data_IF_180615425221
#
_entry.id   IF_180615425221
#
_cell.length_a   1.000
_cell.length_b   1.000
_cell.length_c   1.000
_cell.angle_alpha   90.00
_cell.angle_beta   90.00
_cell.angle_gamma   90.00
#
_symmetry.space_group_name_H-M   'P 1'
#
loop_
_entity.id
_entity.type
_entity.pdbx_description
1 polymer ?
#
# COMPACT_ATOMS: atom_id res chain seq x y z
N UNK A 1 37.81 2.94 35.29
CA UNK A 1 37.98 1.75 35.23
C UNK A 1 37.09 1.25 33.55
N UNK A 2 37.63 0.44 32.84
CA UNK A 2 36.35 0.11 31.68
C UNK A 2 36.34 -1.46 32.36
N UNK A 3 34.74 -1.51 32.14
CA UNK A 3 34.28 -3.00 32.36
C UNK A 3 33.64 -2.96 30.97
N UNK A 4 33.55 -3.33 29.46
CA UNK A 4 32.90 -4.86 29.64
C UNK A 4 32.02 -5.16 29.77
N UNK A 5 30.83 -4.88 28.84
CA UNK A 5 30.15 -5.70 28.13
C UNK A 5 29.76 -5.74 26.55
N UNK A 6 30.14 -6.68 25.72
CA UNK A 6 30.08 -7.11 24.80
C UNK A 6 29.74 -8.37 24.22
N UNK A 7 28.78 -8.21 24.10
CA UNK A 7 27.84 -9.14 23.19
C UNK A 7 26.71 -8.65 22.49
N UNK A 8 26.23 -9.23 21.23
CA UNK A 8 26.85 -9.66 19.97
C UNK A 8 26.14 -9.99 18.77
N UNK A 9 26.47 -9.14 18.04
CA UNK A 9 25.97 -8.79 16.64
C UNK A 9 26.18 -10.20 15.77
N UNK A 10 24.93 -11.32 15.06
CA UNK A 10 24.93 -11.68 13.94
C UNK A 10 25.62 -11.33 13.13
N UNK A 11 26.86 -11.57 12.72
CA UNK A 11 27.32 -11.03 11.53
C UNK A 11 27.15 -12.38 10.49
N UNK A 12 26.13 -11.85 9.37
CA UNK A 12 25.92 -12.57 8.17
C UNK A 12 27.58 -12.62 7.74
N UNK A 13 28.15 -13.34 7.79
CA UNK A 13 29.41 -13.80 6.89
C UNK A 13 29.34 -14.63 5.97
N UNK A 14 29.76 -13.90 4.57
CA UNK A 14 30.03 -14.22 3.87
C UNK A 14 30.77 -15.54 3.24
N UNK A 15 30.25 -16.39 2.36
CA UNK A 15 30.91 -17.70 1.93
C UNK A 15 29.94 -18.56 2.02
N UNK A 16 28.94 -18.98 1.78
CA UNK A 16 28.56 -20.31 0.97
C UNK A 16 28.93 -20.53 0.19
N UNK A 17 30.18 -20.89 0.17
CA UNK A 17 30.94 -22.10 -0.79
C UNK A 17 30.84 -23.40 -0.31
N UNK A 18 30.16 -24.18 -0.83
CA UNK A 18 29.74 -25.57 -0.68
C UNK A 18 31.09 -26.53 -1.34
N UNK A 19 31.50 -27.50 -0.59
CA UNK A 19 32.64 -27.94 -0.82
C UNK A 19 32.31 -29.21 -2.21
N UNK A 20 32.81 -28.86 -3.20
CA UNK A 20 32.40 -30.30 -4.33
C UNK A 20 33.41 -31.15 -4.07
N UNK A 21 32.41 -32.29 -3.29
CA UNK A 21 33.06 -33.39 -3.20
C UNK A 21 33.19 -34.09 -4.28
N UNK A 22 33.83 -34.57 -5.56
CA UNK A 22 34.84 -35.38 -6.39
C UNK A 22 34.44 -36.83 -6.05
N UNK A 23 33.05 -37.54 -5.59
CA UNK A 23 33.09 -38.70 -6.01
C UNK A 23 33.01 -39.99 -7.31
N UNK A 24 34.64 -39.61 -7.45
CA UNK A 24 35.00 -41.01 -8.31
C UNK A 24 34.40 -42.06 -8.09
N UNK A 25 33.86 -42.67 -8.80
CA UNK A 25 32.60 -43.59 -8.91
C UNK A 25 32.88 -44.90 -9.99
N UNK A 26 33.77 -45.75 -9.50
CA UNK A 26 34.52 -47.09 -10.47
C UNK A 26 33.62 -47.62 -11.70
N UNK A 27 34.18 -47.97 -12.54
CA UNK A 27 33.92 -48.75 -14.10
C UNK A 27 33.51 -49.97 -13.56
N UNK A 28 32.76 -49.94 -13.85
CA UNK A 28 31.92 -51.48 -13.94
C UNK A 28 31.23 -51.16 -15.45
N UNK A 29 32.11 -52.55 -16.38
CA UNK A 29 31.47 -53.08 -17.70
C UNK A 29 30.63 -54.56 -16.81
N UNK A 30 29.45 -54.93 -17.18
CA UNK A 30 28.68 -55.98 -18.14
C UNK A 30 27.93 -56.38 -17.41
N UNK A 31 26.66 -57.12 -18.49
CA UNK A 31 25.80 -57.45 -17.81
C UNK A 31 24.56 -56.63 -18.75
N UNK A 32 24.16 -57.55 -20.12
CA UNK A 32 22.48 -57.20 -20.75
C UNK A 32 21.59 -57.69 -19.75
N UNK A 33 20.72 -56.95 -19.69
CA UNK A 33 19.13 -57.14 -19.73
C UNK A 33 18.71 -55.72 -20.15
N UNK A 34 18.04 -55.96 -21.70
CA UNK A 34 17.03 -55.04 -22.28
C UNK A 34 15.73 -55.15 -21.57
N UNK A 35 15.77 -54.76 -20.50
CA UNK A 35 14.65 -54.60 -19.74
C UNK A 35 13.47 -53.48 -20.18
N UNK A 36 12.69 -54.15 -21.17
CA UNK A 36 11.16 -53.55 -21.30
C UNK A 36 11.39 -51.97 -21.05
N UNK A 37 10.53 -51.19 -22.16
CA UNK A 37 9.59 -49.86 -21.77
C UNK A 37 9.15 -50.40 -21.00
N UNK A 38 8.99 -49.76 -19.24
CA UNK A 38 7.84 -49.99 -18.83
C UNK A 38 7.38 -48.40 -18.97
N UNK A 39 5.50 -49.13 -19.90
CA UNK A 39 4.87 -48.40 -20.19
C UNK A 39 4.71 -47.64 -18.96
N UNK A 40 5.02 -46.48 -18.65
CA UNK A 40 4.41 -45.43 -17.42
C UNK A 40 3.65 -45.35 -17.54
N UNK A 41 2.09 -45.74 -17.49
CA UNK A 41 0.83 -45.00 -18.04
C UNK A 41 0.48 -43.93 -17.55
N UNK A 42 0.77 -42.95 -18.60
CA UNK A 42 0.31 -41.42 -18.61
C UNK A 42 -1.15 -41.82 -18.68
N UNK A 43 -1.54 -41.66 -17.42
CA UNK A 43 -2.91 -40.93 -17.42
C UNK A 43 -3.47 -39.73 -17.25
N UNK A 44 -3.88 -39.39 -18.43
CA UNK A 44 -3.93 -38.40 -19.13
C UNK A 44 -5.21 -37.70 -18.05
N UNK A 45 -5.10 -36.65 -17.50
CA UNK A 45 -6.35 -36.16 -17.08
C UNK A 45 -7.56 -35.70 -17.75
N UNK A 46 -8.75 -35.97 -16.88
CA UNK A 46 -9.97 -36.60 -18.27
C UNK A 46 -10.42 -34.71 -18.09
N UNK A 47 -11.08 -34.12 -18.99
CA UNK A 47 -11.46 -33.00 -19.41
C UNK A 47 -12.51 -32.61 -18.35
N UNK A 48 -13.34 -33.47 -17.35
CA UNK A 48 -14.32 -33.79 -16.70
C UNK A 48 -13.73 -32.99 -15.52
N UNK A 49 -12.60 -33.72 -15.00
CA UNK A 49 -11.49 -33.73 -13.79
C UNK A 49 -11.53 -31.97 -13.70
N UNK A 50 -10.60 -31.73 -14.81
CA UNK A 50 -10.57 -30.15 -15.01
C UNK A 50 -12.06 -29.42 -14.70
N UNK A 51 -12.88 -29.67 -15.16
CA UNK A 51 -14.12 -29.09 -15.48
C UNK A 51 -14.84 -29.23 -13.86
N UNK A 52 -14.83 -29.90 -13.15
CA UNK A 52 -15.30 -29.92 -11.57
C UNK A 52 -14.54 -29.27 -10.96
N UNK A 53 -13.00 -28.84 -10.97
CA UNK A 53 -12.18 -27.94 -10.45
C UNK A 53 -12.30 -26.47 -10.44
N UNK A 54 -12.42 -26.01 -12.07
CA UNK A 54 -12.74 -24.60 -11.78
C UNK A 54 -14.27 -24.56 -11.86
N UNK A 55 -15.32 -25.27 -11.38
CA UNK A 55 -16.37 -24.75 -11.62
C UNK A 55 -16.62 -24.45 -9.65
N UNK A 56 -15.83 -25.39 -8.53
CA UNK A 56 -15.77 -25.69 -7.23
C UNK A 56 -15.01 -24.33 -7.26
N UNK A 57 -13.86 -23.86 -8.03
CA UNK A 57 -12.88 -22.44 -7.62
C UNK A 57 -13.69 -21.34 -7.86
N UNK A 58 -14.90 -21.56 -9.37
CA UNK A 58 -15.33 -20.32 -9.44
C UNK A 58 -16.44 -19.97 -8.53
N UNK A 59 -17.20 -21.34 -7.88
CA UNK A 59 -17.93 -21.41 -6.74
C UNK A 59 -17.38 -21.13 -5.71
N UNK A 60 -16.13 -20.79 -5.11
CA UNK A 60 -15.39 -20.44 -4.04
C UNK A 60 -15.44 -19.14 -3.67
N UNK A 61 -14.39 -18.63 -5.29
CA UNK A 61 -14.39 -16.52 -5.20
C UNK A 61 -15.30 -16.20 -5.31
N UNK A 62 -16.97 -16.66 -6.32
CA UNK A 62 -18.21 -15.95 -5.71
C UNK A 62 -18.46 -15.44 -4.47
N UNK A 63 -18.55 -16.64 -3.43
CA UNK A 63 -18.36 -16.33 -1.91
C UNK A 63 -17.41 -15.49 -1.49
N UNK A 64 -16.01 -15.40 -1.65
CA UNK A 64 -15.41 -15.18 -0.70
C UNK A 64 -15.35 -13.46 -1.51
N UNK A 65 -15.25 -13.53 -2.76
CA UNK A 65 -14.54 -11.80 -3.70
C UNK A 65 -15.38 -10.68 -2.89
N UNK A 66 -17.07 -10.85 -2.67
CA UNK A 66 -17.90 -9.55 -1.80
C UNK A 66 -17.17 -9.32 -0.82
N UNK A 67 -17.29 -10.31 -0.21
CA UNK A 67 -16.57 -9.92 1.70
C UNK A 67 -15.27 -9.40 1.47
N UNK A 68 -14.16 -9.59 1.19
CA UNK A 68 -13.14 -9.21 0.86
C UNK A 68 -12.95 -7.93 0.11
N UNK A 69 -14.15 -7.44 -0.70
CA UNK A 69 -14.30 -5.85 -0.89
C UNK A 69 -14.85 -5.48 -0.24
N UNK A 70 -15.94 -5.48 0.50
CA UNK A 70 -16.54 -4.79 1.98
C UNK A 70 -15.60 -4.43 2.97
N UNK A 71 -14.73 -5.25 3.31
CA UNK A 71 -13.51 -5.24 4.22
C UNK A 71 -12.27 -4.08 3.43
N UNK A 72 -12.22 -4.12 2.85
CA UNK A 72 -11.30 -2.95 2.26
C UNK A 72 -11.81 -2.05 1.61
N UNK A 73 -12.89 -1.35 1.43
CA UNK A 73 -13.73 -0.62 1.68
C UNK A 73 -13.93 0.16 2.95
N UNK A 74 -13.92 -0.54 4.10
CA UNK A 74 -14.31 0.29 5.10
C UNK A 74 -13.20 0.48 6.23
N UNK A 75 -11.86 0.03 5.53
CA UNK A 75 -10.53 0.08 5.72
C UNK A 75 -10.32 1.04 5.01
N UNK A 76 -10.34 1.90 3.86
CA UNK A 76 -10.29 2.69 3.08
C UNK A 76 -10.92 4.09 3.41
N UNK A 77 -12.32 3.88 4.20
CA UNK A 77 -12.83 4.91 4.77
C UNK A 77 -12.50 5.82 5.99
N UNK A 78 -11.57 4.42 6.53
CA UNK A 78 -10.84 4.58 7.88
C UNK A 78 -9.50 5.53 8.11
N UNK A 79 -8.73 4.99 6.71
CA UNK A 79 -7.57 5.59 6.12
C UNK A 79 -8.35 6.56 5.60
N UNK A 80 -9.15 7.52 5.13
CA UNK A 80 -9.44 8.64 4.56
C UNK A 80 -9.41 9.82 5.90
N UNK A 81 -9.99 9.12 6.32
CA UNK A 81 -10.66 9.59 7.75
C UNK A 81 -9.71 10.32 8.95
N UNK A 82 -8.47 9.14 8.98
CA UNK A 82 -7.13 9.53 9.61
C UNK A 82 -6.49 10.70 8.57
N UNK A 83 -6.65 10.54 7.42
CA UNK A 83 -5.07 11.29 6.76
C UNK A 83 -6.01 12.55 6.43
N UNK A 84 -7.51 12.81 6.65
CA UNK A 84 -7.67 14.39 6.94
C UNK A 84 -7.44 14.71 8.28
N UNK A 85 -7.71 13.74 9.10
CA UNK A 85 -7.43 14.24 10.28
C UNK A 85 -5.93 14.89 10.85
N UNK A 86 -4.41 13.89 10.28
CA UNK A 86 -3.47 14.36 9.90
C UNK A 86 -3.14 15.74 9.08
N UNK A 87 -3.58 16.12 7.88
CA UNK A 87 -3.58 17.12 7.03
C UNK A 87 -4.27 18.36 7.73
N UNK A 88 -5.01 17.87 8.82
CA UNK A 88 -5.91 19.14 9.21
C UNK A 88 -5.02 19.76 10.79
N UNK A 89 -4.10 18.86 11.22
CA UNK A 89 -3.02 18.94 12.08
C UNK A 89 -2.12 19.89 11.68
N UNK A 90 -1.44 19.38 10.28
CA UNK A 90 -0.38 20.12 9.14
C UNK A 90 -1.23 21.33 9.16
N UNK A 91 -2.42 21.70 8.57
CA UNK A 91 -3.01 22.77 8.59
C UNK A 91 -2.54 24.25 9.63
N UNK A 92 -3.25 23.30 10.66
CA UNK A 92 -2.79 24.22 12.02
C UNK A 92 -1.62 24.40 12.17
N UNK A 93 -0.33 23.81 12.13
CA UNK A 93 0.92 24.07 12.27
C UNK A 93 0.86 25.30 11.40
N UNK A 94 0.49 24.98 9.62
CA UNK A 94 0.91 25.85 8.93
C UNK A 94 -0.05 27.96 9.46
N UNK A 95 -0.78 27.36 9.95
CA UNK A 95 -1.30 28.66 10.65
C UNK A 95 -1.00 29.21 11.54
N UNK A 96 0.27 28.34 12.33
CA UNK A 96 0.74 28.60 14.19
C UNK A 96 1.61 29.30 13.24
N UNK A 97 2.50 28.96 12.51
CA UNK A 97 3.69 29.96 11.54
C UNK A 97 3.41 31.17 11.02
N UNK A 98 2.33 30.47 10.08
CA UNK A 98 1.89 31.76 8.81
C UNK A 98 1.06 33.09 9.32
N UNK A 99 -0.04 32.13 10.30
CA UNK A 99 -0.75 33.30 10.91
C UNK A 99 -2.56 33.01 10.27
N UNK A 100 -2.42 32.84 9.56
CA UNK A 100 -3.39 32.36 8.43
C UNK A 100 -3.71 30.70 7.55
N UNK A 101 -4.95 30.24 7.86
CA UNK A 101 -4.52 28.81 6.16
C UNK A 101 -4.43 29.24 4.85
N UNK A 102 -3.50 28.41 4.24
CA UNK A 102 -3.22 28.60 2.69
C UNK A 102 -4.67 29.16 2.27
N UNK A 103 -4.93 30.07 1.17
CA UNK A 103 -5.35 30.13 0.34
C UNK A 103 -5.95 29.18 -0.87
N UNK A 104 -7.46 29.20 -1.38
CA UNK A 104 -7.96 28.18 -2.30
C UNK A 104 -7.18 28.10 -3.30
N UNK A 105 -6.55 29.30 -4.00
CA UNK A 105 -5.22 29.32 -4.63
C UNK A 105 -4.63 28.04 -4.46
N UNK A 106 -3.40 28.78 -4.00
CA UNK A 106 -2.32 27.96 -2.96
C UNK A 106 -2.92 26.58 -2.91
N UNK A 107 -3.86 26.40 -2.47
CA UNK A 107 -4.30 24.79 -1.70
C UNK A 107 -3.46 24.20 -0.80
N UNK A 108 -3.48 22.79 -0.67
CA UNK A 108 -2.80 21.86 0.02
C UNK A 108 -1.22 21.84 -0.44
N UNK A 109 -0.89 22.57 -1.57
CA UNK A 109 0.79 22.82 -2.20
C UNK A 109 1.40 23.61 -1.46
N UNK A 110 0.89 24.94 -0.86
CA UNK A 110 1.58 25.75 -0.03
C UNK A 110 1.94 25.05 1.76
N UNK A 111 1.36 23.36 1.37
CA UNK A 111 1.95 22.41 2.48
C UNK A 111 3.84 21.81 2.31
N UNK A 112 3.75 22.07 1.23
CA UNK A 112 5.09 21.31 0.69
C UNK A 112 5.95 22.76 -0.24
N UNK A 113 5.47 23.24 -0.70
CA UNK A 113 6.35 24.98 -1.25
C UNK A 113 5.99 26.30 -0.48
N UNK A 114 6.65 27.28 0.19
CA UNK A 114 6.17 28.31 0.23
C UNK A 114 5.42 29.25 -1.15
N UNK A 115 4.06 30.06 -0.43
CA UNK A 115 3.63 30.81 -1.24
C UNK A 115 4.03 32.05 -0.85
N UNK A 116 3.48 32.92 -2.56
CA UNK A 116 4.21 34.21 -2.38
C UNK A 116 3.71 35.09 -1.16
N UNK A 117 2.39 34.42 -0.39
CA UNK A 117 1.89 35.74 0.56
C UNK A 117 2.60 35.36 2.30
N UNK A 118 3.10 34.12 2.05
CA UNK A 118 3.22 33.97 4.09
C UNK A 118 4.89 33.97 3.91
N UNK A 119 4.68 34.94 4.92
CA UNK A 119 5.97 35.86 5.25
C UNK A 119 6.89 35.00 6.28
N UNK A 120 5.94 34.17 7.19
CA UNK A 120 7.02 33.52 7.69
C UNK A 120 7.14 31.93 7.96
N UNK A 121 6.76 31.48 6.73
CA UNK A 121 6.85 30.05 6.06
C UNK A 121 8.07 28.97 6.76
N UNK A 122 7.91 28.77 7.34
CA UNK A 122 8.39 27.02 7.94
C UNK A 122 8.85 25.83 7.42
N UNK A 123 8.02 25.55 6.46
CA UNK A 123 7.95 24.42 6.07
C UNK A 123 9.27 23.20 5.02
N UNK A 124 9.30 22.74 4.55
CA UNK A 124 7.93 21.47 3.65
C UNK A 124 7.14 21.07 5.21
N UNK A 125 5.62 21.59 5.10
CA UNK A 125 5.09 20.13 6.48
C UNK A 125 4.70 19.39 6.25
N UNK A 126 4.91 18.75 4.76
CA UNK A 126 5.00 17.07 4.68
C UNK A 126 6.05 16.70 4.31
N UNK A 127 5.99 15.59 4.30
CA UNK A 127 7.13 14.69 4.07
C UNK A 127 8.01 14.27 2.59
N UNK A 128 6.30 13.82 2.12
CA UNK A 128 6.66 13.71 0.99
C UNK A 128 5.92 14.80 -0.39
N UNK A 129 7.25 15.34 -1.30
CA UNK A 129 7.18 16.40 -2.31
C UNK A 129 5.90 16.01 -3.16
N UNK A 130 5.22 15.77 -3.06
CA UNK A 130 3.57 15.57 -3.82
C UNK A 130 2.66 15.74 -2.89
N UNK A 131 1.55 16.56 -3.75
CA UNK A 131 0.10 16.57 -3.24
C UNK A 131 -0.64 15.18 -2.78
N UNK A 132 -0.86 15.21 -1.31
CA UNK A 132 -1.98 14.19 -0.85
C UNK A 132 -2.49 13.44 -1.23
N UNK A 133 -2.96 12.35 -1.85
CA UNK A 133 -4.26 11.76 -2.87
C UNK A 133 -5.00 10.74 -1.39
N UNK A 134 -5.74 10.56 -1.59
CA UNK A 134 -6.77 9.75 -0.79
C UNK A 134 -6.97 8.58 -0.69
N UNK A 135 -7.32 7.30 -0.28
CA UNK A 135 -7.29 5.92 -0.54
C UNK A 135 -7.51 5.37 -2.17
N UNK A 136 -8.24 6.24 -2.75
CA UNK A 136 -8.77 6.33 -4.15
C UNK A 136 -7.93 6.99 -4.68
N UNK A 137 -6.85 7.25 -5.01
CA UNK A 137 -6.43 7.97 -5.81
C UNK A 137 -6.83 9.35 -6.07
N UNK A 138 -7.87 10.22 -5.38
CA UNK A 138 -8.59 10.79 -5.78
C UNK A 138 -7.53 11.97 -4.76
N UNK A 139 -7.50 13.53 -5.94
CA UNK A 139 -7.14 14.93 -5.10
C UNK A 139 -7.65 15.29 -3.89
N UNK A 140 -7.15 15.50 -2.78
CA UNK A 140 -8.44 16.42 -1.85
C UNK A 140 -8.67 17.43 -2.12
N UNK A 141 -10.02 17.73 -1.93
CA UNK A 141 -11.02 18.58 -2.26
C UNK A 141 -10.54 19.94 -1.07
N UNK A 142 -9.79 21.02 -1.10
CA UNK A 142 -9.47 22.36 -0.20
C UNK A 142 -10.24 23.20 -0.13
N UNK A 143 -10.84 24.23 0.46
CA UNK A 143 -11.29 25.38 0.30
C UNK A 143 -11.22 26.35 1.62
N UNK A 144 -11.02 27.46 1.68
CA UNK A 144 -10.61 28.31 2.82
C UNK A 144 -11.73 29.66 1.62
N UNK A 145 -11.98 30.62 2.50
CA UNK A 145 -12.90 30.17 3.74
C UNK A 145 -14.32 28.87 3.51
N UNK A 146 -14.12 28.24 4.41
CA UNK A 146 -15.45 26.82 4.71
C UNK A 146 -16.29 27.58 3.94
N UNK A 147 -17.39 26.27 3.07
CA UNK A 147 -18.77 26.67 2.70
C UNK A 147 -19.62 26.00 3.78
N UNK A 148 -18.78 25.28 4.74
CA UNK A 148 -20.15 24.83 6.13
C UNK A 148 -19.98 25.52 6.90
N UNK A 149 -20.68 25.78 7.87
CA UNK A 149 -21.12 26.71 9.04
C UNK A 149 -20.14 25.73 10.29
N UNK A 150 -19.21 27.21 10.64
CA UNK A 150 -18.69 26.73 11.97
C UNK A 150 -17.15 25.87 11.55
N UNK A 151 -17.29 25.78 10.39
CA UNK A 151 -15.75 25.57 10.23
C UNK A 151 -14.89 27.10 9.55
N UNK A 152 -13.13 26.49 9.57
CA UNK A 152 -12.42 27.89 8.97
C UNK A 152 -12.28 27.91 7.51
N UNK A 153 -12.05 25.98 7.24
CA UNK A 153 -11.64 25.75 6.26
C UNK A 153 -12.61 24.06 5.44
N UNK A 154 -12.77 23.88 4.49
CA UNK A 154 -13.02 22.57 4.22
C UNK A 154 -11.93 21.86 3.66
N UNK A 155 -11.87 20.05 3.87
CA UNK A 155 -10.81 19.36 3.66
C UNK A 155 -11.46 17.98 3.33
N UNK A 156 -11.97 17.60 2.12
CA UNK A 156 -12.97 16.67 1.62
C UNK A 156 -11.95 15.66 1.01
N UNK A 157 -12.52 13.94 0.98
CA UNK A 157 -12.17 13.29 0.39
C UNK A 157 -13.47 12.97 -0.51
N UNK A 158 -13.15 12.95 -1.84
CA UNK A 158 -14.42 12.00 -2.76
C UNK A 158 -14.75 10.76 -2.49
N UNK A 159 -14.12 9.88 -1.57
CA UNK A 159 -14.68 8.83 -1.12
C UNK A 159 -14.34 7.33 -2.36
N UNK A 160 -14.92 6.79 -2.63
CA UNK A 160 -15.31 5.46 -3.26
C UNK A 160 -15.87 5.94 -4.20
N UNK A 161 -17.00 7.39 -4.43
CA UNK A 161 -17.85 7.08 -5.51
C UNK A 161 -16.85 8.84 -6.33
N UNK A 162 -16.71 8.64 -7.77
CA UNK A 162 -15.67 9.36 -8.65
C UNK A 162 -16.99 10.67 -8.43
N UNK A 163 -18.46 9.92 -8.91
CA UNK A 163 -19.38 10.47 -10.06
C UNK A 163 -20.34 11.74 -9.24
N UNK A 164 -20.25 11.92 -7.95
CA UNK A 164 -21.04 12.61 -7.15
C UNK A 164 -20.63 14.28 -7.26
N UNK A 165 -20.99 15.20 -7.45
CA UNK A 165 -20.60 16.04 -7.28
C UNK A 165 -21.22 17.03 -5.87
N UNK A 166 -21.93 16.02 -5.07
CA UNK A 166 -22.63 15.94 -4.04
C UNK A 166 -21.80 15.94 -2.62
N UNK A 167 -21.35 17.20 -2.28
CA UNK A 167 -20.65 17.25 -1.02
C UNK A 167 -21.08 16.39 0.45
N UNK A 168 -22.76 16.38 0.26
CA UNK A 168 -22.66 15.33 1.50
C UNK A 168 -22.73 14.04 1.49
N UNK A 169 -22.03 13.27 -0.11
CA UNK A 169 -21.24 12.30 -0.24
C UNK A 169 -19.88 12.15 0.18
N UNK A 170 -19.34 13.03 0.49
CA UNK A 170 -17.80 13.65 0.49
C UNK A 170 -17.25 13.33 2.11
N UNK A 171 -16.28 12.74 2.30
CA UNK A 171 -15.73 12.83 3.34
C UNK A 171 -15.10 13.49 3.91
N UNK A 172 -15.51 14.52 5.02
CA UNK A 172 -14.95 15.87 5.35
C UNK A 172 -14.64 15.67 6.68
N UNK A 173 -13.55 17.06 6.92
CA UNK A 173 -12.91 17.66 8.48
C UNK A 173 -14.50 17.53 9.15
N UNK A 174 -13.68 17.12 10.14
CA UNK A 174 -15.10 17.34 11.41
C UNK A 174 -15.61 18.08 12.26
#
# INVERSE_FOLDING_TARGET
>A
MRLFDTLAQPRCAKTCEWPVRTTQRPDQTEGADIGAPSDTDEAGFTLLELLVVIAILGLLIGLVAPAALRQLGGARNSVAHQSIQRLGEVLDLYRLDTGSYPSTEDGLHALIERPQDAENWNGPYLKDNADPKDPWHHPYIYSNPSERPGHDYDLCSKGAHEATSDRAAMICNP
#
